data_IF_418635144548
#
_entry.id   IF_418635144548
#
_cell.length_a   1.000
_cell.length_b   1.000
_cell.length_c   1.000
_cell.angle_alpha   90.00
_cell.angle_beta   90.00
_cell.angle_gamma   90.00
#
_symmetry.space_group_name_H-M   'P 1'
#
loop_
_entity.id
_entity.type
_entity.pdbx_description
1 polymer ?
#
# COMPACT_ATOMS: atom_id res chain seq x y z
N UNK A 1 -23.02 -8.97 -8.70
CA UNK A 1 -21.83 -9.59 -9.42
C UNK A 1 -21.50 -10.64 -8.24
N UNK A 2 -21.07 -12.08 -8.60
CA UNK A 2 -20.49 -13.06 -7.76
C UNK A 2 -19.13 -12.39 -7.25
N UNK A 3 -18.89 -12.70 -6.00
CA UNK A 3 -17.46 -12.60 -5.31
C UNK A 3 -16.58 -14.05 -5.67
N UNK A 4 -15.45 -13.67 -6.32
CA UNK A 4 -14.98 -15.28 -6.23
C UNK A 4 -13.91 -14.89 -5.21
N UNK A 5 -13.88 -14.02 -4.31
CA UNK A 5 -12.67 -13.77 -3.48
C UNK A 5 -13.74 -13.93 -1.86
N UNK A 6 -13.00 -14.67 -0.79
CA UNK A 6 -13.52 -14.83 0.65
C UNK A 6 -12.86 -14.39 1.38
N UNK A 7 -12.75 -13.02 2.10
CA UNK A 7 -12.01 -12.82 3.27
C UNK A 7 -11.55 -13.70 4.01
N UNK A 8 -10.80 -14.37 4.84
CA UNK A 8 -10.48 -15.03 5.91
C UNK A 8 -10.19 -14.09 7.54
N UNK A 9 -9.28 -13.21 7.22
CA UNK A 9 -9.24 -13.13 8.23
C UNK A 9 -8.77 -11.35 8.22
N UNK A 10 -8.51 -10.55 8.75
CA UNK A 10 -7.87 -9.25 8.99
C UNK A 10 -7.26 -8.62 9.81
N UNK A 11 -5.95 -8.29 9.45
CA UNK A 11 -5.52 -7.62 11.08
C UNK A 11 -4.62 -6.28 10.56
N UNK A 12 -4.22 -5.59 11.39
CA UNK A 12 -3.45 -4.52 10.88
C UNK A 12 -1.95 -4.48 11.50
N UNK A 13 -0.64 -4.04 10.49
CA UNK A 13 0.56 -3.99 10.65
C UNK A 13 0.81 -2.79 11.22
N UNK A 14 1.58 -2.62 12.05
CA UNK A 14 2.25 -1.29 13.03
C UNK A 14 3.84 -1.71 12.65
N UNK A 15 4.23 -0.17 12.03
CA UNK A 15 5.70 -0.12 12.34
C UNK A 15 6.48 -0.65 13.49
N UNK A 16 7.37 -1.50 13.25
CA UNK A 16 8.08 -2.02 14.20
C UNK A 16 8.99 -0.24 15.32
N UNK A 17 7.81 -0.92 16.40
CA UNK A 17 8.32 -0.04 17.26
C UNK A 17 10.13 0.12 17.58
N UNK A 18 10.62 -0.63 18.00
CA UNK A 18 12.00 -0.73 18.13
C UNK A 18 12.73 -0.33 16.81
N UNK A 19 12.85 -0.07 16.06
CA UNK A 19 13.60 -0.12 14.36
C UNK A 19 12.78 2.32 15.02
N UNK A 20 11.31 2.15 14.62
CA UNK A 20 10.93 3.70 14.96
C UNK A 20 12.04 4.47 16.30
N UNK A 21 12.12 3.83 17.38
CA UNK A 21 12.59 4.29 18.71
C UNK A 21 11.48 4.89 19.21
N UNK A 22 12.39 6.36 19.95
CA UNK A 22 11.65 7.58 20.14
C UNK A 22 11.64 8.38 18.67
N UNK A 23 11.35 8.02 17.77
CA UNK A 23 11.01 8.78 16.79
C UNK A 23 9.47 9.11 16.00
N UNK A 24 8.87 9.16 16.90
CA UNK A 24 7.92 9.81 16.14
C UNK A 24 8.53 11.45 16.48
N UNK A 25 9.45 11.98 16.31
CA UNK A 25 10.20 13.27 16.37
C UNK A 25 9.57 14.25 15.76
N UNK A 26 8.21 15.27 16.51
CA UNK A 26 7.61 16.08 15.87
C UNK A 26 8.31 16.78 14.52
N UNK A 27 7.92 17.31 13.80
CA UNK A 27 6.42 17.11 13.11
C UNK A 27 6.53 15.99 12.90
N UNK A 28 5.51 15.43 12.92
CA UNK A 28 4.83 13.92 12.27
C UNK A 28 3.75 13.98 11.23
N UNK A 29 3.97 14.89 10.69
CA UNK A 29 3.43 15.61 9.42
C UNK A 29 4.41 15.77 7.86
N UNK A 30 4.16 15.80 6.78
CA UNK A 30 4.41 15.85 5.37
C UNK A 30 3.78 16.71 4.93
N UNK A 31 4.12 17.68 4.20
CA UNK A 31 3.23 18.57 3.27
C UNK A 31 2.86 17.94 1.71
N UNK A 32 1.78 17.82 1.47
CA UNK A 32 1.90 17.80 -0.31
C UNK A 32 2.77 18.89 -1.01
N UNK A 33 3.28 17.98 -1.99
CA UNK A 33 3.92 19.07 -3.20
C UNK A 33 2.80 19.55 -4.37
N UNK A 34 2.77 20.38 -4.91
CA UNK A 34 1.79 20.24 -5.80
C UNK A 34 1.65 19.71 -6.86
N UNK A 35 2.89 18.66 -7.03
CA UNK A 35 2.35 17.35 -7.96
C UNK A 35 1.67 16.42 -6.81
N UNK A 36 1.72 16.13 -5.73
CA UNK A 36 0.98 15.25 -5.17
C UNK A 36 -0.17 15.72 -5.09
N UNK A 37 -0.60 17.08 -5.29
CA UNK A 37 -1.90 17.61 -4.90
C UNK A 37 -2.97 17.55 -6.27
N UNK A 38 -2.56 17.07 -7.56
CA UNK A 38 -2.79 16.74 -8.35
C UNK A 38 -3.42 15.37 -8.51
N UNK A 39 -2.89 14.58 -7.96
CA UNK A 39 -3.23 12.77 -7.21
C UNK A 39 -4.10 12.52 -6.09
N UNK A 40 -4.75 13.42 -5.27
CA UNK A 40 -4.96 13.58 -4.22
C UNK A 40 -6.63 12.42 -4.56
N UNK A 41 -7.35 13.04 -5.88
CA UNK A 41 -8.70 12.44 -5.84
C UNK A 41 -8.26 11.68 -6.83
N UNK A 42 -7.92 10.87 -7.75
CA UNK A 42 -6.86 9.73 -8.65
C UNK A 42 -6.98 8.44 -8.51
N UNK A 43 -7.10 8.58 -6.96
CA UNK A 43 -7.65 6.78 -6.51
C UNK A 43 -6.04 5.95 -5.85
N UNK A 44 -6.31 4.91 -5.72
CA UNK A 44 -4.97 4.21 -5.37
C UNK A 44 -4.01 3.33 -6.28
N UNK A 45 -2.84 3.40 -6.43
CA UNK A 45 -1.95 2.72 -7.39
C UNK A 45 -1.81 1.43 -6.81
N UNK A 46 -2.72 0.37 -7.95
CA UNK A 46 -2.80 -1.07 -7.46
C UNK A 46 -1.38 -2.00 -8.15
N UNK A 47 -1.07 -3.28 -7.25
CA UNK A 47 -0.40 -3.41 -7.93
C UNK A 47 -0.32 -5.54 -7.35
N UNK A 48 -0.38 -6.36 -8.56
CA UNK A 48 -0.89 -7.83 -7.78
C UNK A 48 0.80 -8.28 -8.28
N UNK A 49 0.81 -9.08 -7.25
CA UNK A 49 1.98 -9.89 -7.72
C UNK A 49 1.25 -11.68 -7.53
N UNK A 50 2.11 -12.68 -8.47
CA UNK A 50 1.30 -13.95 -8.47
C UNK A 50 2.76 -14.69 -8.22
N UNK A 51 2.60 -15.56 -7.13
CA UNK A 51 3.81 -16.54 -7.04
C UNK A 51 3.50 -17.88 -7.12
N UNK A 52 3.69 -18.95 -7.39
CA UNK A 52 3.56 -20.38 -7.72
C UNK A 52 4.61 -21.44 -7.69
N UNK A 53 4.62 -21.91 -6.99
CA UNK A 53 5.65 -23.21 -6.81
C UNK A 53 5.36 -24.38 -5.62
N UNK A 54 5.75 -25.46 -6.20
CA UNK A 54 5.49 -27.03 -5.33
C UNK A 54 5.91 -26.36 -4.30
N UNK A 55 7.37 -25.82 -3.48
CA UNK A 55 7.63 -25.41 -2.76
C UNK A 55 7.34 -24.46 -1.79
N UNK A 56 6.37 -23.69 -2.14
CA UNK A 56 5.75 -22.52 -1.43
C UNK A 56 5.46 -23.16 0.19
N UNK A 57 5.99 -22.38 1.55
CA UNK A 57 5.27 -22.66 2.53
C UNK A 57 3.91 -22.57 2.73
N UNK A 58 3.47 -23.00 3.79
CA UNK A 58 2.05 -23.60 4.24
C UNK A 58 1.89 -21.77 3.62
N UNK A 59 0.35 -21.82 3.67
CA UNK A 59 0.08 -19.90 3.85
C UNK A 59 0.10 -19.22 4.76
N UNK A 60 -0.36 -19.77 6.16
CA UNK A 60 -0.10 -18.76 7.67
C UNK A 60 1.79 -18.77 7.64
N UNK A 61 2.54 -20.04 7.24
CA UNK A 61 3.54 -19.25 7.24
C UNK A 61 4.16 -18.24 6.00
N UNK A 62 3.55 -18.07 5.27
CA UNK A 62 3.63 -16.89 4.12
C UNK A 62 3.05 -15.47 4.66
N UNK A 63 2.05 -15.98 5.27
CA UNK A 63 1.23 -14.31 5.90
C UNK A 63 1.80 -13.80 7.18
N UNK A 64 2.61 -14.79 8.22
CA UNK A 64 3.26 -14.03 9.19
C UNK A 64 4.38 -13.44 8.45
N UNK A 65 5.29 -14.58 7.84
CA UNK A 65 6.31 -13.81 6.96
C UNK A 65 6.49 -12.23 6.40
N UNK A 66 4.96 -11.97 5.76
CA UNK A 66 4.80 -10.42 4.87
C UNK A 66 4.58 -9.64 6.08
N UNK A 67 3.89 -9.97 7.32
CA UNK A 67 3.42 -8.99 8.03
C UNK A 67 4.18 -8.86 8.71
N UNK A 68 5.56 -9.91 9.37
CA UNK A 68 7.11 -9.08 10.03
C UNK A 68 7.88 -8.32 9.28
N UNK A 69 7.89 -8.94 7.58
CA UNK A 69 8.72 -7.77 7.19
C UNK A 69 7.86 -6.89 6.34
N UNK A 70 6.52 -6.60 6.42
CA UNK A 70 5.72 -5.01 6.47
C UNK A 70 6.21 -4.16 7.65
N UNK A 71 6.06 -4.91 8.83
CA UNK A 71 6.35 -4.36 10.05
C UNK A 71 7.72 -4.01 10.17
N UNK A 72 8.88 -4.65 9.33
CA UNK A 72 9.98 -4.40 9.45
C UNK A 72 10.19 -2.90 8.78
N UNK A 73 9.82 -3.47 7.19
CA UNK A 73 10.01 -1.98 6.15
C UNK A 73 9.86 -0.57 6.38
N UNK A 74 8.11 -0.68 7.06
CA UNK A 74 7.62 0.71 7.42
C UNK A 74 8.56 1.64 8.22
N UNK A 75 9.15 1.53 9.37
CA UNK A 75 10.13 2.21 10.14
C UNK A 75 10.84 3.29 8.98
N UNK A 76 11.64 2.50 7.46
CA UNK A 76 12.23 3.32 6.53
C UNK A 76 11.44 4.10 5.67
N UNK A 77 9.71 3.83 5.34
CA UNK A 77 8.59 4.50 5.16
C UNK A 77 7.65 4.94 5.77
N UNK A 78 7.85 5.51 7.03
CA UNK A 78 7.18 5.78 8.11
C UNK A 78 5.60 6.62 7.65
N UNK A 79 5.81 7.46 6.66
CA UNK A 79 4.56 8.29 6.12
C UNK A 79 4.11 7.32 5.83
N UNK A 80 3.99 5.89 4.61
CA UNK A 80 2.68 5.37 4.59
C UNK A 80 2.13 4.24 5.56
N UNK A 81 2.62 4.54 6.73
CA UNK A 81 1.31 3.80 7.85
C UNK A 81 0.39 4.88 8.35
N UNK A 82 0.64 6.21 7.71
CA UNK A 82 -0.03 6.75 8.15
C UNK A 82 -1.58 7.38 7.22
N UNK A 83 -2.30 8.61 7.31
CA UNK A 83 -3.25 8.60 6.70
C UNK A 83 -3.02 10.22 5.50
N UNK A 84 -3.57 10.38 4.91
CA UNK A 84 -3.63 11.74 4.33
C UNK A 84 -4.67 11.97 5.05
N UNK A 85 -4.97 13.46 5.33
CA UNK A 85 -5.20 14.40 5.89
C UNK A 85 -5.55 15.50 5.93
N UNK A 86 -7.09 16.66 6.04
CA UNK A 86 -7.16 17.72 5.74
C UNK A 86 -6.67 18.32 7.15
N UNK A 87 -6.25 19.85 6.89
CA UNK A 87 -6.37 20.54 8.20
C UNK A 87 -6.99 21.98 8.24
N UNK A 88 -7.73 21.56 8.81
CA UNK A 88 -9.14 22.74 8.79
C UNK A 88 -8.53 24.68 9.17
N UNK A 89 -7.27 24.79 9.63
CA UNK A 89 -6.78 25.88 10.33
C UNK A 89 -6.02 26.32 8.96
N UNK A 90 -4.98 25.75 7.92
CA UNK A 90 -4.17 26.12 6.85
C UNK A 90 -5.23 26.12 5.74
N UNK A 91 -6.24 25.00 5.85
CA UNK A 91 -6.94 24.03 4.34
C UNK A 91 -6.13 23.74 3.70
N UNK A 92 -4.94 23.01 4.17
CA UNK A 92 -4.32 22.18 3.55
C UNK A 92 -4.40 20.86 3.57
N UNK A 93 -4.00 19.94 2.63
CA UNK A 93 -3.92 18.29 2.96
C UNK A 93 -2.37 18.18 3.15
N UNK A 94 -2.29 17.22 4.31
CA UNK A 94 -1.08 16.20 4.58
C UNK A 94 -0.68 15.09 4.71
N UNK A 95 0.13 14.93 5.16
CA UNK A 95 0.42 13.48 5.31
C UNK A 95 0.63 13.34 6.77
N UNK A 96 -0.27 12.79 7.55
CA UNK A 96 -0.40 12.54 9.12
C UNK A 96 0.23 11.28 9.29
N UNK A 97 1.50 10.98 10.00
CA UNK A 97 1.80 9.92 10.38
C UNK A 97 2.05 10.02 12.00
N UNK A 98 1.07 10.83 12.51
CA UNK A 98 1.18 10.69 14.53
C UNK A 98 0.87 9.69 14.46
N UNK A 99 1.10 9.05 15.82
CA UNK A 99 0.26 7.41 16.70
C UNK A 99 -1.25 7.39 16.04
N UNK A 100 -1.81 8.40 16.71
CA UNK A 100 -3.00 8.45 16.45
C UNK A 100 -3.41 8.56 14.84
N UNK A 101 -2.82 9.22 13.93
CA UNK A 101 -3.28 9.17 12.44
C UNK A 101 -2.45 7.41 12.05
N UNK A 102 -1.54 6.99 12.50
CA UNK A 102 -1.20 5.36 12.32
C UNK A 102 -2.15 4.39 12.85
N UNK A 103 -2.94 4.47 13.77
CA UNK A 103 -3.78 4.17 14.60
C UNK A 103 -5.16 3.67 13.47
N UNK A 104 -5.57 2.48 13.26
CA UNK A 104 -5.10 1.20 13.90
C UNK A 104 -3.81 0.06 13.41
N UNK A 105 -3.07 0.72 11.79
CA UNK A 105 -2.13 0.36 11.54
C UNK A 105 -2.39 0.25 10.11
N UNK A 106 -1.57 -0.82 9.38
CA UNK A 106 -1.78 -0.70 7.68
C UNK A 106 -2.34 -2.15 7.87
N UNK A 107 -3.47 -1.78 7.03
CA UNK A 107 -4.72 -2.90 6.33
C UNK A 107 -4.04 -4.37 6.08
N UNK A 108 -4.26 -5.27 6.36
CA UNK A 108 -3.96 -6.43 5.87
C UNK A 108 -4.88 -7.42 6.09
N UNK A 109 -5.02 -7.98 4.57
CA UNK A 109 -6.32 -9.20 4.55
C UNK A 109 -5.55 -10.41 3.74
N UNK A 110 -6.10 -11.28 4.91
CA UNK A 110 -6.07 -13.04 4.54
C UNK A 110 -7.56 -13.08 3.38
N UNK A 111 -7.10 -13.62 2.62
CA UNK A 111 -8.52 -14.41 1.56
C UNK A 111 -7.75 -15.85 0.45
N UNK A 112 -8.83 -16.22 0.71
CA UNK A 112 -9.36 -17.59 -0.31
C UNK A 112 -10.26 -17.06 -1.81
N UNK A 113 -9.63 -17.44 -2.55
CA UNK A 113 -10.18 -17.18 -4.37
C UNK A 113 -10.42 -18.84 -4.80
N UNK A 114 -11.81 -18.47 -4.87
CA UNK A 114 -12.63 -19.36 -5.15
C UNK A 114 -12.44 -19.82 -6.86
N UNK A 115 -11.51 -19.11 -7.66
CA UNK A 115 -10.74 -19.70 -8.99
C UNK A 115 -9.74 -20.34 -9.16
N UNK A 116 -9.58 -21.32 -9.97
CA UNK A 116 -8.59 -22.06 -9.91
C UNK A 116 -6.97 -21.54 -9.96
N UNK A 117 -6.07 -22.08 -9.67
CA UNK A 117 -4.87 -21.40 -10.41
C UNK A 117 -4.69 -20.82 -11.05
N UNK A 118 -5.02 -21.56 -12.40
CA UNK A 118 -4.82 -21.02 -14.01
C UNK A 118 -5.83 -20.12 -14.11
N UNK A 119 -7.23 -19.60 -13.23
CA UNK A 119 -7.44 -18.04 -13.58
C UNK A 119 -6.32 -16.99 -12.90
N UNK A 120 -5.87 -17.10 -11.89
CA UNK A 120 -4.49 -16.52 -11.76
C UNK A 120 -3.52 -16.19 -12.04
N UNK A 121 -3.09 -17.11 -12.95
CA UNK A 121 -2.34 -17.28 -13.86
C UNK A 121 -2.31 -16.27 -15.35
N UNK A 122 -3.34 -16.05 -15.47
CA UNK A 122 -3.95 -15.51 -16.97
C UNK A 122 -4.23 -14.07 -16.40
N UNK A 123 -4.26 -13.63 -15.45
CA UNK A 123 -4.09 -11.91 -14.76
C UNK A 123 -2.59 -11.89 -14.81
N UNK A 124 -1.69 -12.77 -14.80
CA UNK A 124 -0.32 -12.09 -14.93
C UNK A 124 0.18 -12.24 -16.06
N UNK A 125 -0.97 -12.90 -17.37
CA UNK A 125 -0.13 -13.40 -18.78
C UNK A 125 -0.80 -12.37 -19.93
N UNK A 126 -0.73 -11.78 -20.82
CA UNK A 126 -0.34 -10.83 -22.13
C UNK A 126 -2.22 -11.24 -22.47
N UNK A 127 -2.88 -12.21 -21.54
CA UNK A 127 -4.36 -12.24 -22.28
C UNK A 127 -5.43 -10.41 -21.85
N UNK A 128 -6.18 -10.89 -22.32
CA UNK A 128 -7.13 -9.78 -21.92
C UNK A 128 -7.26 -9.87 -20.08
N UNK A 129 -6.78 -8.50 -20.12
CA UNK A 129 -7.28 -8.52 -18.46
C UNK A 129 -8.67 -8.47 -18.03
N UNK A 130 -9.11 -9.79 -17.00
CA UNK A 130 -10.70 -9.50 -16.53
C UNK A 130 -10.24 -8.78 -15.45
N UNK A 131 -9.95 -7.50 -15.55
CA UNK A 131 -10.52 -6.18 -14.88
C UNK A 131 -11.26 -6.40 -13.67
N UNK A 132 -12.63 -7.44 -13.19
CA UNK A 132 -13.18 -7.50 -12.17
C UNK A 132 -12.61 -8.72 -11.24
N UNK A 133 -11.63 -9.31 -11.68
CA UNK A 133 -11.29 -10.51 -11.44
C UNK A 133 -9.73 -9.86 -10.45
N UNK A 134 -8.90 -9.12 -11.17
CA UNK A 134 -8.17 -8.29 -10.84
C UNK A 134 -8.40 -7.32 -9.28
N UNK A 135 -9.40 -6.64 -9.11
CA UNK A 135 -10.21 -6.06 -8.38
C UNK A 135 -10.52 -6.77 -7.41
N UNK A 136 -10.49 -7.50 -7.26
CA UNK A 136 -11.03 -8.58 -6.23
C UNK A 136 -9.62 -9.35 -5.22
N UNK A 137 -8.46 -9.37 -5.96
CA UNK A 137 -7.49 -10.14 -5.67
C UNK A 137 -6.52 -8.97 -5.31
N UNK A 138 -6.59 -7.56 -5.15
CA UNK A 138 -6.12 -6.26 -4.53
C UNK A 138 -6.75 -5.74 -3.18
N UNK A 139 -6.40 -5.17 -2.57
CA UNK A 139 -7.03 -4.42 -1.39
C UNK A 139 -7.95 -3.80 -1.64
N UNK A 140 -9.02 -3.64 -1.28
CA UNK A 140 -9.89 -2.15 -1.13
C UNK A 140 -8.73 -1.04 -0.36
N UNK A 141 -8.86 0.22 -0.71
CA UNK A 141 -7.91 1.53 -0.10
C UNK A 141 -9.20 2.38 -0.08
N UNK A 142 -9.76 2.76 0.85
CA UNK A 142 -10.49 4.12 0.97
C UNK A 142 -9.99 5.47 0.91
N UNK A 143 -10.14 5.61 -0.36
CA UNK A 143 -9.70 7.00 -1.17
C UNK A 143 -10.26 8.37 -1.31
N UNK A 144 -11.87 7.96 -1.29
CA UNK A 144 -12.28 9.34 -1.78
C UNK A 144 -12.48 9.99 -0.57
N UNK A 145 -12.67 9.74 0.61
CA UNK A 145 -12.82 10.92 2.08
C UNK A 145 -11.47 11.26 2.46
N UNK A 146 -11.35 12.07 3.50
CA UNK A 146 -10.30 12.12 4.40
C UNK A 146 -10.88 12.08 5.84
N UNK A 147 -9.97 12.09 6.83
CA UNK A 147 -8.97 11.29 6.56
C UNK A 147 -8.51 10.11 5.52
N UNK A 148 -7.93 9.41 4.84
CA UNK A 148 -7.64 8.17 3.93
C UNK A 148 -6.40 7.78 4.22
N UNK A 149 -6.25 6.24 4.12
CA UNK A 149 -5.40 5.49 4.44
C UNK A 149 -4.47 5.57 3.76
N UNK A 150 -3.33 5.13 3.25
CA UNK A 150 -2.42 5.30 2.49
C UNK A 150 -1.71 3.88 1.95
N UNK A 151 -1.88 3.03 2.60
CA UNK A 151 -1.17 1.62 1.63
C UNK A 151 -2.19 0.23 2.77
N UNK A 152 -2.78 -0.47 1.95
CA UNK A 152 -3.26 -2.00 2.47
C UNK A 152 -2.30 -2.92 1.71
N UNK A 153 -2.84 -3.71 1.86
CA UNK A 153 -2.17 -5.18 1.61
C UNK A 153 -2.97 -6.42 1.42
N UNK A 154 -3.42 -7.53 0.48
CA UNK A 154 -4.40 -8.42 0.30
C UNK A 154 -3.29 -9.31 0.43
N UNK A 155 -3.53 -10.48 0.86
CA UNK A 155 -2.85 -11.85 0.52
C UNK A 155 -3.92 -12.93 0.10
N UNK A 156 -3.33 -13.37 -1.14
CA UNK A 156 -4.90 -14.65 -1.12
C UNK A 156 -3.86 -16.22 -1.69
N UNK A 157 -4.75 -17.18 -1.21
CA UNK A 157 -4.69 -18.40 -1.89
C UNK A 157 -6.01 -18.82 -2.64
N UNK A 158 -5.97 -19.67 -3.84
CA UNK A 158 -6.76 -20.29 -4.34
C UNK A 158 -7.48 -20.85 -3.15
N UNK A 159 -8.75 -21.63 -3.32
CA UNK A 159 -9.30 -22.53 -2.06
C UNK A 159 -8.73 -23.85 -2.88
N UNK A 160 -8.51 -24.95 -1.85
CA UNK A 160 -8.23 -26.13 -1.86
C UNK A 160 -9.60 -26.99 -2.30
N UNK A 161 -9.36 -27.59 -3.39
CA UNK A 161 -10.77 -28.32 -3.79
C UNK A 161 -9.86 -29.49 -3.78
N UNK A 162 -8.93 -29.95 -3.67
CA UNK A 162 -8.74 -31.11 -3.45
C UNK A 162 -8.83 -32.47 -2.31
N UNK A 163 -9.58 -32.72 -2.22
CA UNK A 163 -10.08 -33.94 -1.51
C UNK A 163 -10.14 -35.41 -1.83
N UNK A 164 -9.11 -35.09 -2.67
CA UNK A 164 -7.80 -36.39 -3.13
C UNK A 164 -6.95 -35.89 -3.82
N UNK A 165 -5.99 -36.30 -2.56
CA UNK A 165 -4.13 -36.13 -2.45
C UNK A 165 -3.96 -36.09 -3.95
N UNK A 166 -3.27 -34.94 -4.41
CA UNK A 166 -2.27 -34.80 -5.36
C UNK A 166 -2.22 -33.74 -5.69
N UNK A 167 -0.99 -32.76 -5.23
CA UNK A 167 -0.70 -31.80 -5.28
C UNK A 167 -0.22 -31.32 -6.81
N UNK A 168 -1.60 -30.52 -6.86
CA UNK A 168 -0.87 -29.01 -7.87
C UNK A 168 -0.21 -28.41 -7.18
N UNK A 169 0.88 -27.70 -7.42
CA UNK A 169 2.11 -26.84 -6.72
C UNK A 169 1.00 -25.80 -5.88
N UNK A 170 1.70 -25.32 -4.72
CA UNK A 170 0.95 -23.65 -4.21
C UNK A 170 1.34 -22.75 -5.13
N UNK A 171 -0.07 -21.99 -4.79
CA UNK A 171 -0.12 -20.43 -5.48
C UNK A 171 -0.49 -19.18 -4.01
N UNK A 172 -0.24 -18.27 -4.67
CA UNK A 172 -0.17 -17.03 -3.64
C UNK A 172 0.08 -15.71 -4.46
N UNK A 173 -1.66 -15.04 -4.54
CA UNK A 173 -1.43 -13.45 -4.90
C UNK A 173 -1.19 -12.49 -3.82
N UNK A 174 -0.06 -11.61 -4.09
CA UNK A 174 -0.22 -10.76 -3.16
C UNK A 174 -0.72 -9.37 -3.86
N UNK A 175 -1.35 -8.65 -3.69
CA UNK A 175 -1.80 -7.40 -3.63
C UNK A 175 -2.02 -6.38 -3.20
N UNK A 176 -1.22 -4.90 -3.44
CA UNK A 176 -0.58 -3.80 -2.77
C UNK A 176 -1.58 -3.14 -3.43
N UNK A 177 -2.69 -2.06 -2.37
CA UNK A 177 -2.66 -0.85 -2.76
C UNK A 177 -1.94 0.53 -2.31
N UNK A 178 -1.66 1.69 -2.84
CA UNK A 178 -0.94 2.61 -2.20
C UNK A 178 -1.48 4.15 -2.91
N UNK A 179 -2.07 4.87 -1.85
CA UNK A 179 -2.90 6.52 -2.22
C UNK A 179 -1.99 7.02 -3.43
N UNK A 180 -2.23 7.38 -4.40
CA UNK A 180 -1.42 8.06 -5.53
C UNK A 180 -0.99 9.31 -4.79
N UNK A 181 -1.83 9.94 -3.82
CA UNK A 181 -1.31 11.02 -3.65
C UNK A 181 -0.36 11.67 -2.75
N UNK A 182 0.90 9.84 -2.60
CA UNK A 182 1.38 10.40 -1.87
C UNK A 182 2.96 9.41 -2.53
N UNK A 183 2.53 8.72 -3.36
CA UNK A 183 3.89 7.84 -4.54
C UNK A 183 3.36 8.04 -5.56
N UNK A 184 4.23 8.09 -6.67
CA UNK A 184 4.18 7.48 -7.81
C UNK A 184 5.12 6.21 -8.40
N UNK A 185 5.00 6.38 -9.55
CA UNK A 185 5.59 4.85 -9.75
C UNK A 185 6.82 4.33 -8.98
N UNK A 186 7.84 5.39 -9.35
CA UNK A 186 9.07 4.54 -8.73
C UNK A 186 9.41 4.52 -7.33
N UNK A 187 8.11 5.41 -6.60
CA UNK A 187 8.32 5.36 -5.00
C UNK A 187 7.77 4.10 -4.50
N UNK A 188 6.72 3.57 -5.48
CA UNK A 188 5.90 2.20 -5.30
C UNK A 188 7.02 1.42 -5.12
N UNK A 189 8.21 1.21 -6.26
CA UNK A 189 8.56 0.20 -6.87
C UNK A 189 9.84 0.46 -5.50
N UNK A 190 10.52 1.36 -5.03
CA UNK A 190 11.37 1.48 -4.04
C UNK A 190 10.68 1.18 -2.56
N UNK A 191 9.57 1.10 -2.34
CA UNK A 191 9.28 0.35 -1.11
C UNK A 191 8.77 -1.20 -1.61
N UNK A 192 8.31 -1.37 -2.39
CA UNK A 192 7.92 -2.95 -2.75
C UNK A 192 9.67 -3.75 -2.89
N UNK A 193 10.73 -2.89 -3.40
CA UNK A 193 12.15 -3.34 -3.27
C UNK A 193 12.31 -3.61 -1.74
N UNK A 194 12.32 -2.80 -0.96
CA UNK A 194 12.70 -2.89 0.45
C UNK A 194 11.73 -3.63 1.48
N UNK A 195 10.75 -3.87 1.02
CA UNK A 195 9.71 -4.82 1.73
C UNK A 195 9.86 -6.61 1.22
N UNK A 196 10.39 -6.57 0.10
CA UNK A 196 11.05 -7.85 -0.51
C UNK A 196 12.15 -8.11 0.20
N UNK A 197 13.40 -6.81 0.19
CA UNK A 197 14.94 -7.51 0.91
C UNK A 197 14.49 -7.62 2.68
N UNK A 198 13.30 -6.91 3.52
CA UNK A 198 13.17 -7.26 4.80
C UNK A 198 12.80 -8.91 4.34
N UNK A 199 11.74 -8.95 3.59
CA UNK A 199 11.26 -10.62 3.48
C UNK A 199 12.22 -11.80 3.08
N UNK A 200 13.05 -11.72 3.08
CA UNK A 200 14.03 -12.24 2.65
C UNK A 200 15.38 -12.30 3.52
N UNK A 201 15.12 -11.37 5.11
CA UNK A 201 15.71 -11.72 6.52
C UNK A 201 17.27 -10.13 5.81
N UNK A 202 16.81 -9.51 4.60
CA UNK A 202 17.54 -8.60 4.74
C UNK A 202 17.31 -6.79 5.14
N UNK A 203 18.25 -6.14 5.06
CA UNK A 203 18.07 -4.53 5.62
C UNK A 203 16.92 -3.95 5.06
N UNK A 204 15.38 -3.20 5.35
CA UNK A 204 15.02 -2.68 4.35
C UNK A 204 15.43 -1.14 3.58
N UNK A 205 16.43 -0.93 4.41
CA UNK A 205 16.83 0.35 4.69
C UNK A 205 18.31 0.55 3.40
N UNK A 206 18.61 -0.64 3.04
CA UNK A 206 20.68 -0.80 2.65
C UNK A 206 20.57 -1.98 1.65
N UNK A 207 19.55 -2.67 1.44
CA UNK A 207 19.61 -3.63 -0.37
C UNK A 207 20.01 -3.24 -1.18
N UNK A 208 20.59 -3.87 -2.51
CA UNK A 208 20.87 -3.66 -3.75
C UNK A 208 20.06 -2.82 -4.64
N UNK A 209 20.28 -1.46 -4.98
CA UNK A 209 19.85 -0.60 -5.66
C UNK A 209 18.97 0.27 -4.98
N UNK A 210 18.76 0.20 -3.66
CA UNK A 210 17.79 0.59 -2.72
C UNK A 210 18.42 2.41 -1.95
N UNK A 211 17.79 3.50 -2.45
CA UNK A 211 18.31 4.49 -1.98
C UNK A 211 17.74 4.93 -0.41
N UNK A 212 17.90 5.40 0.54
CA UNK A 212 16.88 5.97 1.44
C UNK A 212 16.10 7.02 1.02
N UNK A 213 14.85 6.61 1.65
CA UNK A 213 13.61 7.56 1.02
C UNK A 213 14.16 8.84 1.94
N UNK A 214 13.65 10.23 0.69
CA UNK A 214 13.44 11.24 1.42
C UNK A 214 12.13 12.21 1.59
N UNK A 215 11.48 12.15 2.53
CA UNK A 215 10.15 12.83 2.68
C UNK A 215 10.21 14.36 2.66
N UNK A 216 11.56 15.03 2.41
CA UNK A 216 11.40 16.16 2.42
C UNK A 216 10.88 16.95 1.31
N UNK A 217 9.88 17.22 0.89
CA UNK A 217 9.24 17.89 0.22
C UNK A 217 9.59 19.29 -0.63
N UNK A 218 10.07 20.10 0.52
CA UNK A 218 10.75 21.43 -0.01
C UNK A 218 11.70 21.88 -0.60
N UNK A 219 12.32 20.61 -1.51
CA UNK A 219 12.92 20.21 -2.78
C UNK A 219 12.53 21.01 -3.83
N UNK A 220 11.33 20.15 -4.13
CA UNK A 220 10.34 20.40 -4.84
C UNK A 220 9.33 21.89 -5.51
N UNK A 221 10.78 22.87 -6.04
CA UNK A 221 9.82 24.09 -6.05
C UNK A 221 9.56 24.57 -7.52
N UNK A 222 8.48 25.20 -7.99
CA UNK A 222 7.92 25.24 -9.17
C UNK A 222 8.78 26.89 -9.31
N UNK A 223 9.70 26.91 -10.92
CA UNK A 223 10.46 28.18 -10.69
C UNK A 223 10.07 29.71 -10.59
N UNK A 224 8.47 29.45 -10.55
CA UNK A 224 7.99 30.88 -11.14
C UNK A 224 6.89 31.30 -10.01
N UNK A 225 6.46 30.39 -9.72
CA UNK A 225 5.14 30.22 -8.95
C UNK A 225 5.17 29.08 -7.42
N UNK A 226 4.65 30.29 -6.33
CA UNK A 226 5.04 29.31 -5.44
C UNK A 226 3.79 28.30 -5.06
N UNK A 227 4.69 27.35 -4.62
CA UNK A 227 4.25 25.52 -4.99
C UNK A 227 3.22 25.52 -3.87
N UNK A 228 3.16 26.45 -2.75
CA UNK A 228 1.78 26.03 -1.94
C UNK A 228 0.34 26.73 -2.41
N UNK A 229 0.48 27.56 -2.93
CA UNK A 229 -0.37 28.42 -4.24
C UNK A 229 -0.52 27.30 -5.01
N UNK A 230 0.26 26.45 -5.91
CA UNK A 230 0.39 25.73 -7.02
C UNK A 230 -0.96 24.65 -6.35
N UNK A 231 -1.03 23.86 -5.19
CA UNK A 231 -0.86 22.76 -4.04
C UNK A 231 -2.22 23.13 -4.04
N UNK A 232 -2.92 24.21 -3.24
CA UNK A 232 -4.03 24.73 -3.20
C UNK A 232 -4.88 24.57 -4.27
N UNK A 233 -4.34 25.10 -5.71
CA UNK A 233 -5.35 25.19 -6.88
C UNK A 233 -5.41 24.10 -7.47
N UNK A 234 -4.81 23.56 -6.98
CA UNK A 234 -4.84 21.85 -7.99
C UNK A 234 -5.70 20.97 -6.84
N UNK A 235 -5.56 20.78 -5.70
CA UNK A 235 -6.93 20.67 -4.64
C UNK A 235 -8.17 21.08 -4.78
N UNK A 236 -8.33 22.32 -5.03
CA UNK A 236 -9.43 23.10 -5.11
C UNK A 236 -10.00 22.28 -6.23
N UNK A 237 -9.13 22.15 -7.65
CA UNK A 237 -9.70 22.15 -8.80
C UNK A 237 -9.75 20.51 -9.59
N UNK A 238 -8.93 19.60 -8.86
CA UNK A 238 -9.03 18.51 -9.26
C UNK A 238 -10.05 17.35 -7.94
N UNK A 239 -9.90 17.81 -7.01
CA UNK A 239 -10.60 17.33 -5.38
C UNK A 239 -11.38 18.33 -4.94
N UNK A 240 -12.46 18.91 -6.09
CA UNK A 240 -13.13 19.99 -5.32
C UNK A 240 -14.46 19.52 -4.22
N UNK A 241 -14.30 18.06 -4.05
CA UNK A 241 -15.38 17.65 -3.05
C UNK A 241 -14.30 17.44 -1.65
N UNK A 242 -13.12 17.42 -1.90
CA UNK A 242 -12.73 17.22 -0.23
C UNK A 242 -12.49 18.34 0.30
N UNK A 243 -12.80 18.38 1.18
CA UNK A 243 -12.68 17.39 2.55
C UNK A 243 -14.70 17.24 2.90
N UNK A 244 -14.62 16.11 2.34
CA UNK A 244 -15.94 15.40 3.09
C UNK A 244 -15.36 15.02 4.25
N UNK A 245 -15.63 15.42 5.15
CA UNK A 245 -15.17 14.94 7.07
C UNK A 245 -16.37 13.93 7.27
N UNK A 246 -17.01 12.91 7.58
CA UNK A 246 -18.29 13.01 8.09
C UNK A 246 -17.63 12.15 9.89
#
# INVERSE_FOLDING_TARGET
>A
MSTLVRVLAVSHVHPDEAAVGAAWPPPNTVELSFLDSFQVARGAIQRLFFYEGDDLPPFQSIVGALQSSLAAALPVFLPLAGKLAYLPESGDVVIDYSPDAVSPGVRFVEAEYSGSVDDMRRLAGDDEHQIEAFLQLVPELEVSMLPAPLLAVQVTRPRDDNVGGGGAGGAVAVGVAIHHGVADGQSVWQFIKAWAAAARGGSPAAGPGLVPPTFDRSMIRHPKVDGHQLSRTFLHKMSPALPVVI
#
